data_IF_910677797559
#
_entry.id   IF_910677797559
#
_cell.length_a   1.000
_cell.length_b   1.000
_cell.length_c   1.000
_cell.angle_alpha   90.00
_cell.angle_beta   90.00
_cell.angle_gamma   90.00
#
_symmetry.space_group_name_H-M   'P 1'
#
loop_
_entity.id
_entity.type
_entity.pdbx_description
1 polymer ?
#
# COMPACT_ATOMS: atom_id res chain seq x y z
N UNK A 1 0.47 38.12 16.72
CA UNK A 1 -0.09 37.92 15.01
C UNK A 1 -0.07 37.00 14.54
N UNK A 2 -0.75 35.76 14.45
CA UNK A 2 -1.01 34.41 14.19
C UNK A 2 -1.91 34.45 13.03
N UNK A 3 -0.87 33.90 11.79
CA UNK A 3 -1.76 33.44 10.59
C UNK A 3 -1.70 31.79 11.02
N UNK A 4 -2.69 30.99 11.13
CA UNK A 4 -3.06 29.75 10.63
C UNK A 4 -2.94 30.04 8.72
N UNK A 5 -2.95 29.26 8.06
CA UNK A 5 -3.16 28.32 6.93
C UNK A 5 -3.56 27.10 6.95
N UNK A 6 -4.97 27.01 7.03
CA UNK A 6 -6.15 25.85 6.81
C UNK A 6 -5.86 25.46 5.08
N UNK A 7 -4.78 24.71 4.72
CA UNK A 7 -5.08 24.30 3.03
C UNK A 7 -5.62 22.68 3.14
N UNK A 8 -7.21 22.58 3.63
CA UNK A 8 -7.59 21.48 3.59
C UNK A 8 -7.89 21.01 1.62
N UNK A 9 -7.59 21.15 1.27
CA UNK A 9 -8.37 20.76 -0.43
C UNK A 9 -9.10 19.63 -0.59
N UNK A 10 -10.77 20.52 -0.34
CA UNK A 10 -11.60 19.58 -0.69
C UNK A 10 -12.84 19.72 -1.78
N UNK A 11 -12.24 18.51 -2.70
CA UNK A 11 -13.17 18.72 -4.10
C UNK A 11 -14.76 18.22 -3.43
N UNK A 12 -15.85 18.97 -2.87
CA UNK A 12 -16.96 18.87 -3.21
C UNK A 12 -17.39 18.76 -4.33
N UNK A 13 -18.02 17.25 -4.61
CA UNK A 13 -19.24 16.88 -5.52
C UNK A 13 -20.97 16.88 -5.29
N UNK A 14 -21.87 17.45 -5.48
CA UNK A 14 -23.07 17.69 -5.05
C UNK A 14 -24.00 16.23 -5.43
N UNK A 15 -24.05 15.19 -4.47
CA UNK A 15 -24.94 14.12 -4.61
C UNK A 15 -25.60 13.92 -3.09
N UNK A 16 -27.50 13.92 -3.26
CA UNK A 16 -27.81 13.97 -2.20
C UNK A 16 -27.77 12.60 -1.58
N UNK A 17 -27.17 12.54 -0.41
CA UNK A 17 -26.93 11.12 0.67
C UNK A 17 -28.01 11.11 1.09
N UNK A 18 -29.18 10.05 0.86
CA UNK A 18 -30.32 8.90 1.62
C UNK A 18 -29.42 7.96 2.07
N UNK A 19 -29.27 8.33 3.24
CA UNK A 19 -29.12 7.21 4.78
C UNK A 19 -28.15 5.83 4.56
N UNK A 20 -27.38 6.43 5.32
CA UNK A 20 -26.96 5.71 6.25
C UNK A 20 -25.62 4.31 5.65
N UNK A 21 -23.97 4.54 5.74
CA UNK A 21 -23.17 3.25 5.45
C UNK A 21 -23.26 2.10 4.74
N UNK A 22 -22.32 2.53 3.93
CA UNK A 22 -21.48 2.13 3.09
C UNK A 22 -22.00 1.91 1.68
N UNK A 23 -21.96 2.69 0.81
CA UNK A 23 -22.02 2.30 -0.44
C UNK A 23 -20.83 1.96 -1.16
N UNK A 24 -20.97 0.62 -1.86
CA UNK A 24 -20.75 0.01 -2.40
C UNK A 24 -20.64 0.20 -3.55
N UNK A 25 -20.05 1.44 -3.95
CA UNK A 25 -20.56 1.77 -5.89
C UNK A 25 -19.55 1.00 -6.34
N UNK A 26 -19.52 0.15 -6.86
CA UNK A 26 -18.64 -0.99 -7.95
C UNK A 26 -17.81 -0.05 -9.30
N UNK A 27 -17.05 0.59 -9.06
CA UNK A 27 -16.52 1.11 -10.12
C UNK A 27 -14.64 1.92 -9.11
N UNK A 28 -14.98 1.84 -7.65
CA UNK A 28 -13.82 2.97 -7.62
C UNK A 28 -12.91 1.77 -7.06
N UNK A 29 -11.93 0.95 -7.08
CA UNK A 29 -10.48 0.98 -6.27
C UNK A 29 -10.06 1.53 -5.91
N UNK A 30 -10.66 2.55 -4.66
CA UNK A 30 -10.19 3.37 -4.07
C UNK A 30 -10.24 3.00 -2.46
N UNK A 31 -9.10 2.70 -1.51
CA UNK A 31 -8.95 2.79 -0.07
C UNK A 31 -8.59 3.95 0.04
N UNK A 32 -9.42 4.56 0.98
CA UNK A 32 -9.53 5.17 2.20
C UNK A 32 -9.19 4.92 3.66
N UNK A 33 -7.86 5.33 4.55
CA UNK A 33 -7.33 5.16 5.31
C UNK A 33 -7.58 6.21 6.34
N UNK A 34 -8.28 5.96 7.19
CA UNK A 34 -8.07 7.44 8.46
C UNK A 34 -6.93 7.01 8.64
N UNK A 35 -5.87 8.57 9.10
CA UNK A 35 -4.87 8.40 9.34
C UNK A 35 -4.62 8.94 10.91
N UNK A 36 -4.06 8.07 11.86
CA UNK A 36 -4.06 9.16 13.19
C UNK A 36 -3.09 10.50 13.27
N UNK A 37 -3.42 11.09 13.94
CA UNK A 37 -2.03 12.03 14.32
C UNK A 37 -1.50 11.85 15.03
N UNK A 38 -0.32 11.44 15.03
CA UNK A 38 0.68 11.30 16.17
C UNK A 38 1.01 11.73 17.83
N UNK A 39 0.64 13.29 17.16
CA UNK A 39 0.46 14.04 18.27
C UNK A 39 -0.58 14.42 19.18
N UNK A 40 -1.94 13.48 18.34
CA UNK A 40 -3.27 13.56 19.16
C UNK A 40 -3.05 12.35 20.24
N UNK A 41 -2.30 11.26 19.94
CA UNK A 41 -2.24 9.63 20.40
C UNK A 41 -1.96 9.92 22.07
N UNK A 42 -2.81 10.16 23.05
CA UNK A 42 -2.42 10.25 24.61
C UNK A 42 -2.32 9.09 25.27
N UNK A 43 -2.49 7.75 24.29
CA UNK A 43 -2.40 6.48 25.35
C UNK A 43 -1.34 5.75 24.76
N UNK A 44 -1.09 4.30 25.30
CA UNK A 44 -0.65 3.48 24.56
C UNK A 44 -1.32 2.57 24.15
N UNK A 45 -2.81 2.01 24.42
CA UNK A 45 -4.00 1.24 23.92
C UNK A 45 -4.41 2.12 22.67
N UNK A 46 -4.81 3.92 22.45
CA UNK A 46 -5.11 4.41 21.29
C UNK A 46 -3.64 4.33 20.66
N UNK A 47 -2.40 4.27 20.91
CA UNK A 47 -0.96 3.85 19.57
C UNK A 47 -1.50 2.89 19.20
N UNK A 48 -1.52 1.22 20.05
CA UNK A 48 -1.84 0.36 19.32
C UNK A 48 -3.04 -0.11 18.09
N UNK A 49 -4.36 0.65 18.77
CA UNK A 49 -5.31 0.98 17.86
C UNK A 49 -5.07 1.29 16.57
N UNK A 50 -3.95 2.57 16.69
CA UNK A 50 -3.94 3.31 15.65
C UNK A 50 -2.83 2.15 13.76
N UNK A 51 -1.53 2.07 15.39
CA UNK A 51 -0.70 0.63 14.37
C UNK A 51 -2.07 -0.27 13.25
N UNK A 52 -2.97 -1.44 14.44
CA UNK A 52 -3.67 -2.11 14.10
C UNK A 52 -4.56 -1.54 12.80
N UNK A 53 -4.73 -0.57 12.96
CA UNK A 53 -5.92 0.21 11.45
C UNK A 53 -4.92 0.17 10.35
N UNK A 54 -3.74 0.71 10.79
CA UNK A 54 -2.96 1.22 9.48
C UNK A 54 -2.27 -0.37 9.13
N UNK A 55 -1.88 -1.51 9.87
CA UNK A 55 -1.98 -2.79 9.53
C UNK A 55 -2.62 -3.38 8.45
N UNK A 56 -4.28 -3.43 9.30
CA UNK A 56 -4.72 -4.05 8.24
C UNK A 56 -5.15 -2.61 6.60
N UNK A 57 -4.88 -1.64 6.68
CA UNK A 57 -4.69 -0.99 5.54
C UNK A 57 -3.39 -1.75 4.57
N UNK A 58 -2.07 -1.87 5.42
CA UNK A 58 -1.31 -2.09 4.63
C UNK A 58 -1.26 -3.82 4.06
N UNK A 59 -2.22 -4.47 4.45
CA UNK A 59 -2.54 -6.07 4.54
C UNK A 59 -2.97 -6.22 2.90
N UNK A 60 -4.02 -4.93 3.03
CA UNK A 60 -4.84 -4.72 1.90
C UNK A 60 -4.26 -4.60 0.89
N UNK A 61 -3.40 -3.49 0.86
CA UNK A 61 -2.29 -3.04 -0.20
C UNK A 61 -1.13 -3.84 -0.72
N UNK A 62 -0.81 -5.10 0.43
CA UNK A 62 -0.06 -5.92 -0.15
C UNK A 62 -0.33 -6.81 -1.11
N UNK A 63 -1.45 -7.24 -0.51
CA UNK A 63 -2.31 -8.00 -1.20
C UNK A 63 -2.65 -7.73 -2.82
N UNK A 64 -3.31 -6.48 -2.92
CA UNK A 64 -3.34 -5.66 -4.27
C UNK A 64 -1.95 -5.65 -4.77
N UNK A 65 -0.78 -5.15 -4.25
CA UNK A 65 0.38 -4.90 -5.12
C UNK A 65 1.02 -6.49 -5.80
N UNK A 66 1.01 -7.58 -4.60
CA UNK A 66 1.09 -8.92 -4.98
C UNK A 66 0.27 -9.45 -6.34
N UNK A 67 -1.04 -8.83 -6.45
CA UNK A 67 -1.68 -9.20 -7.60
C UNK A 67 -1.31 -8.93 -9.02
N UNK A 68 -1.29 -7.00 -8.47
CA UNK A 68 -0.66 -6.56 -10.04
C UNK A 68 0.80 -7.01 -10.21
N UNK A 69 1.52 -7.34 -9.36
CA UNK A 69 2.95 -7.44 -9.63
C UNK A 69 3.09 -9.42 -10.27
N UNK A 70 1.65 -9.97 -9.77
CA UNK A 70 1.43 -11.36 -10.60
C UNK A 70 1.51 -11.10 -11.82
N UNK A 71 0.23 -10.16 -12.51
CA UNK A 71 -0.04 -9.68 -13.62
C UNK A 71 1.45 -9.24 -14.29
N UNK A 72 2.17 -8.39 -14.13
CA UNK A 72 3.50 -8.13 -14.28
C UNK A 72 4.68 -9.33 -15.11
N UNK A 73 4.81 -10.49 -13.86
CA UNK A 73 5.21 -11.60 -14.47
C UNK A 73 4.68 -12.46 -15.26
N UNK A 74 3.80 -12.48 -15.35
CA UNK A 74 2.79 -12.84 -16.86
C UNK A 74 3.29 -12.44 -17.82
N UNK A 75 3.44 -10.85 -17.88
CA UNK A 75 3.66 -9.99 -18.87
C UNK A 75 5.19 -10.12 -19.44
N UNK A 76 5.99 -10.52 -18.67
CA UNK A 76 7.85 -10.19 -18.29
C UNK A 76 7.96 -12.03 -19.70
N UNK A 77 8.49 -11.68 -20.23
CA UNK A 77 9.51 -12.89 -21.23
C UNK A 77 10.56 -13.66 -20.10
N UNK A 78 10.94 -12.96 -19.26
CA UNK A 78 11.47 -13.91 -17.82
C UNK A 78 11.13 -13.86 -16.92
N UNK A 79 10.30 -14.22 -16.37
CA UNK A 79 9.37 -13.81 -14.74
C UNK A 79 10.60 -14.69 -13.93
N UNK A 80 9.37 -14.16 -12.70
CA UNK A 80 10.56 -15.46 -11.22
C UNK A 80 11.38 -14.00 -10.94
N UNK A 81 11.97 -14.54 -9.65
CA UNK A 81 13.40 -13.88 -9.57
C UNK A 81 14.66 -13.74 -10.59
N UNK A 82 14.47 -14.87 -11.95
CA UNK A 82 15.37 -14.23 -12.57
C UNK A 82 15.16 -12.67 -13.50
N UNK A 83 13.72 -12.03 -13.38
CA UNK A 83 13.08 -11.18 -14.01
C UNK A 83 13.21 -10.06 -12.91
N UNK A 84 14.21 -10.16 -12.11
CA UNK A 84 14.39 -9.10 -11.38
C UNK A 84 14.97 -8.07 -11.68
N UNK A 85 14.69 -6.47 -11.58
CA UNK A 85 15.34 -5.06 -12.16
C UNK A 85 16.20 -4.32 -11.13
N UNK A 86 17.36 -4.51 -10.86
CA UNK A 86 17.72 -3.76 -9.56
C UNK A 86 17.57 -2.27 -9.95
N UNK A 87 17.80 -1.80 -11.09
CA UNK A 87 17.44 -0.50 -11.29
C UNK A 87 15.62 0.00 -11.02
N UNK A 88 15.21 -0.35 -11.30
CA UNK A 88 13.33 -0.29 -11.35
C UNK A 88 13.63 -0.23 -9.35
N UNK A 89 14.38 -1.32 -9.08
CA UNK A 89 13.64 -1.65 -7.34
C UNK A 89 14.56 -0.44 -6.63
N UNK A 90 15.79 0.06 -7.19
CA UNK A 90 16.04 1.46 -6.74
C UNK A 90 15.35 2.57 -7.05
N UNK A 91 14.83 2.84 -7.95
CA UNK A 91 14.21 3.96 -8.18
C UNK A 91 12.55 4.09 -7.48
N UNK A 92 12.19 3.00 -7.04
CA UNK A 92 11.04 2.82 -6.19
C UNK A 92 11.55 3.15 -4.80
N UNK A 93 12.05 2.74 -4.30
CA UNK A 93 12.80 3.14 -3.17
C UNK A 93 12.95 4.71 -3.19
N UNK A 94 13.90 5.06 -3.86
CA UNK A 94 14.09 6.74 -3.70
C UNK A 94 12.22 6.86 -3.61
N UNK A 95 11.54 7.03 -4.33
CA UNK A 95 10.75 7.36 -4.45
C UNK A 95 9.59 7.52 -3.09
N UNK A 96 9.98 6.70 -2.90
CA UNK A 96 9.29 6.14 -1.23
C UNK A 96 10.41 6.53 -0.43
N UNK A 97 11.54 7.25 -0.13
CA UNK A 97 11.95 7.75 0.65
C UNK A 97 11.70 9.46 0.55
N UNK A 98 11.52 9.94 -0.26
CA UNK A 98 10.54 11.35 -0.85
C UNK A 98 9.64 11.39 0.38
N UNK A 99 8.50 10.53 0.22
CA UNK A 99 7.42 10.61 0.96
C UNK A 99 7.56 9.95 2.58
N UNK A 100 8.38 9.12 2.36
CA UNK A 100 8.81 8.41 4.17
C UNK A 100 10.48 8.57 4.78
N UNK A 101 10.72 10.37 5.13
CA UNK A 101 12.10 10.64 5.21
C UNK A 101 12.61 10.04 6.03
N UNK A 102 12.06 10.13 7.34
CA UNK A 102 12.14 9.22 8.10
C UNK A 102 13.08 7.40 8.41
N UNK A 103 12.07 7.19 7.93
CA UNK A 103 12.90 5.73 6.87
C UNK A 103 13.65 5.62 6.26
N UNK A 104 14.20 6.78 5.73
CA UNK A 104 15.02 6.85 4.64
C UNK A 104 15.42 5.37 4.07
N UNK A 105 16.23 5.30 2.80
CA UNK A 105 16.76 4.42 1.66
C UNK A 105 17.02 3.25 1.66
N UNK A 106 17.74 3.19 2.95
CA UNK A 106 18.37 2.18 3.32
C UNK A 106 17.46 1.35 4.10
N UNK A 107 16.42 1.75 4.98
CA UNK A 107 15.50 0.66 5.51
C UNK A 107 14.33 0.12 4.28
N UNK A 108 13.78 1.67 3.73
CA UNK A 108 13.26 1.48 3.08
C UNK A 108 13.41 0.28 1.99
N UNK A 109 14.73 0.38 1.25
CA UNK A 109 15.86 -1.19 0.55
C UNK A 109 15.28 -2.18 1.62
N UNK A 110 15.39 -2.16 2.49
CA UNK A 110 14.86 -4.24 2.97
C UNK A 110 13.59 -4.05 3.10
N UNK A 111 12.65 -4.16 3.39
CA UNK A 111 11.77 -3.73 3.04
C UNK A 111 10.97 -3.86 1.56
N UNK A 112 11.07 -2.87 1.10
CA UNK A 112 10.71 -3.30 -0.38
C UNK A 112 11.42 -4.75 -0.95
N UNK A 113 12.74 -5.46 -0.78
CA UNK A 113 13.12 -6.43 -1.32
C UNK A 113 12.05 -7.56 -0.26
N UNK A 114 11.48 -7.49 0.89
CA UNK A 114 10.42 -8.37 1.50
C UNK A 114 9.26 -8.68 0.76
N UNK A 115 8.78 -7.38 0.49
CA UNK A 115 7.49 -7.11 -0.50
C UNK A 115 7.91 -7.32 -1.80
N UNK A 116 9.09 -7.24 -2.31
CA UNK A 116 8.95 -7.64 -3.75
C UNK A 116 9.21 -9.37 -3.96
N UNK A 117 9.89 -9.99 -3.10
CA UNK A 117 9.98 -11.14 -2.90
C UNK A 117 8.86 -12.40 -2.46
N UNK A 118 8.27 -11.68 -1.40
CA UNK A 118 6.94 -12.36 -1.57
C UNK A 118 5.55 -12.26 -2.44
N UNK A 119 6.00 -11.03 -3.34
CA UNK A 119 5.07 -10.76 -4.42
C UNK A 119 5.26 -11.75 -5.66
N UNK A 120 6.54 -12.07 -6.10
CA UNK A 120 7.26 -13.38 -6.58
C UNK A 120 7.04 -14.51 -6.19
N UNK A 121 7.26 -14.88 -4.92
CA UNK A 121 7.06 -16.50 -4.60
C UNK A 121 5.30 -16.46 -4.26
N UNK A 122 4.56 -15.69 -4.70
CA UNK A 122 2.75 -16.22 -4.78
C UNK A 122 2.46 -15.93 -5.89
N UNK A 123 3.08 -15.43 -6.97
CA UNK A 123 3.39 -15.49 -8.43
C UNK A 123 3.61 -16.80 -8.67
N UNK A 124 4.51 -17.61 -8.44
CA UNK A 124 5.47 -18.86 -8.70
C UNK A 124 4.42 -19.40 -8.35
N UNK A 125 3.87 -19.57 -6.78
CA UNK A 125 2.99 -20.52 -6.84
C UNK A 125 1.49 -20.54 -7.52
N UNK A 126 0.91 -19.76 -7.14
CA UNK A 126 -0.05 -19.36 -8.99
C UNK A 126 -0.07 -20.34 -10.27
N UNK A 127 1.57 -20.39 -10.45
CA UNK A 127 2.08 -20.61 -12.03
C UNK A 127 1.97 -22.30 -11.90
N UNK A 128 2.09 -22.92 -10.56
CA UNK A 128 2.34 -24.31 -10.15
C UNK A 128 1.22 -24.81 -10.32
N UNK A 129 0.79 -25.93 -11.17
CA UNK A 129 -0.79 -26.35 -11.23
C UNK A 129 -1.01 -27.29 -10.04
N UNK A 130 -2.25 -27.54 -9.38
CA UNK A 130 -2.15 -28.11 -7.93
C UNK A 130 -1.76 -29.73 -8.73
N UNK A 131 -0.79 -30.47 -8.13
CA UNK A 131 -0.30 -31.99 -8.49
C UNK A 131 -1.76 -32.18 -8.46
N UNK A 132 -2.56 -33.47 -9.32
CA UNK A 132 -3.57 -33.77 -9.10
C UNK A 132 -3.02 -35.11 -7.81
N UNK A 133 -3.43 -35.50 -7.10
CA UNK A 133 -3.65 -36.54 -6.18
C UNK A 133 -5.27 -37.35 -6.40
#
# INVERSE_FOLDING_TARGET
>A
MHRHTDDNVIIESDAPCLNDEVCLTGADHELRVPLADPAAIASLPEAREAIDEIDAALAVLLERRAAVAGVVQALKPVGGFAGRNPERESQIVAAMAERAPSLGPARLTRIMNAVIEAGLEVAEQRRRPPNGS
#
